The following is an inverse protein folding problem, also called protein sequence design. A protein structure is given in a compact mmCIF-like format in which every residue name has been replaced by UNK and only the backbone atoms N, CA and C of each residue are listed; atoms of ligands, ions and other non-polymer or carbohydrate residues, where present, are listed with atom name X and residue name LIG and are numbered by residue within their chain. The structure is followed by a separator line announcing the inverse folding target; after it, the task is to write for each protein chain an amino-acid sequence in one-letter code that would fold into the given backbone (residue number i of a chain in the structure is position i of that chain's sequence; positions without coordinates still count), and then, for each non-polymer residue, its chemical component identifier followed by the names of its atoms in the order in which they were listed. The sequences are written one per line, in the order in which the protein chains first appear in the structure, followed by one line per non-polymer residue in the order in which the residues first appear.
data_IF_452373931001
#
_entry.id   IF_452373931001
#
_cell.length_a   1.000
_cell.length_b   1.000
_cell.length_c   1.000
_cell.angle_alpha   90.00
_cell.angle_beta   90.00
_cell.angle_gamma   90.00
#
_symmetry.space_group_name_H-M   'P 1'
#
loop_
_entity.id
_entity.type
_entity.pdbx_description
1 polymer ?
#
# COMPACT_ATOMS: atom_id res chain seq x y z
N UNK A 1 -34.60 -16.21 63.85
CA UNK A 1 -33.77 -16.79 62.62
C UNK A 1 -34.49 -16.48 61.25
N UNK A 2 -33.64 -14.88 60.83
CA UNK A 2 -34.30 -14.20 59.80
C UNK A 2 -32.80 -13.86 58.61
N UNK A 3 -32.76 -14.49 58.01
CA UNK A 3 -31.54 -14.43 57.03
C UNK A 3 -31.25 -13.02 56.41
N UNK A 4 -30.14 -12.20 56.56
CA UNK A 4 -29.71 -11.03 56.01
C UNK A 4 -29.62 -11.35 54.38
N UNK A 5 -30.40 -10.44 53.56
CA UNK A 5 -30.22 -10.65 51.94
C UNK A 5 -29.00 -10.08 51.77
N UNK A 6 -28.49 -10.55 50.72
CA UNK A 6 -26.81 -9.83 49.99
C UNK A 6 -27.44 -9.23 48.95
N UNK A 7 -26.72 -8.26 48.65
CA UNK A 7 -27.01 -7.47 47.50
C UNK A 7 -26.35 -8.22 46.46
N UNK A 8 -26.95 -8.86 45.07
CA UNK A 8 -26.52 -9.36 44.08
C UNK A 8 -25.17 -8.24 43.62
N UNK A 9 -24.18 -8.17 43.43
CA UNK A 9 -23.38 -6.86 42.86
C UNK A 9 -23.56 -7.62 40.90
N UNK A 10 -24.50 -6.67 40.40
CA UNK A 10 -24.08 -7.26 38.63
C UNK A 10 -22.80 -6.90 38.08
N UNK A 11 -21.39 -7.79 37.68
CA UNK A 11 -20.64 -6.94 37.41
C UNK A 11 -20.86 -6.70 35.77
N UNK A 12 -20.66 -5.84 35.52
CA UNK A 12 -21.01 -4.86 33.91
C UNK A 12 -19.46 -5.72 33.60
N UNK A 13 -19.47 -6.38 32.73
CA UNK A 13 -18.21 -6.78 31.86
C UNK A 13 -18.51 -5.73 30.88
N UNK A 14 -17.57 -4.77 30.86
CA UNK A 14 -17.28 -4.05 30.03
C UNK A 14 -16.37 -4.68 28.85
N UNK A 15 -17.01 -4.83 27.65
CA UNK A 15 -16.36 -5.24 26.68
C UNK A 15 -15.36 -4.39 26.46
N UNK A 16 -13.87 -4.53 26.34
CA UNK A 16 -13.11 -3.27 26.21
C UNK A 16 -13.19 -3.95 24.63
N UNK A 17 -13.78 -3.03 23.62
CA UNK A 17 -13.65 -2.65 22.54
C UNK A 17 -11.99 -1.80 22.42
N UNK A 18 -11.53 -2.78 21.42
CA UNK A 18 -10.12 -2.28 21.72
C UNK A 18 -10.17 -0.61 20.95
N UNK A 19 -9.23 0.22 21.82
CA UNK A 19 -9.50 1.61 21.21
C UNK A 19 -8.96 1.60 19.96
N UNK A 20 -9.48 1.72 18.85
CA UNK A 20 -9.01 2.22 17.58
C UNK A 20 -8.78 3.75 18.01
N UNK A 21 -7.48 3.34 18.38
CA UNK A 21 -6.57 4.37 18.09
C UNK A 21 -6.60 5.23 17.29
N UNK A 22 -6.69 6.55 16.87
CA UNK A 22 -6.33 7.61 15.55
C UNK A 22 -4.51 7.61 15.53
N UNK A 23 -4.24 6.19 14.89
CA UNK A 23 -2.55 6.11 14.57
C UNK A 23 -2.86 7.73 13.43
N UNK A 24 -2.19 8.52 13.38
CA UNK A 24 -1.75 9.66 12.29
C UNK A 24 0.00 8.95 12.52
N UNK A 25 -0.15 8.37 11.45
CA UNK A 25 1.17 8.08 11.34
C UNK A 25 2.01 9.53 10.48
N UNK A 26 3.56 9.68 11.23
CA UNK A 26 5.01 10.65 10.52
C UNK A 26 5.24 10.12 9.56
N UNK A 27 5.74 11.01 8.51
CA UNK A 27 6.63 10.19 7.97
C UNK A 27 8.10 9.99 8.36
N UNK A 28 8.39 10.51 9.77
CA UNK A 28 9.40 10.31 10.01
C UNK A 28 9.47 8.68 10.94
N UNK A 29 8.46 7.57 11.02
CA UNK A 29 8.25 6.64 11.27
C UNK A 29 8.36 5.63 9.80
N UNK A 30 9.03 6.55 8.98
CA UNK A 30 9.50 5.97 7.27
C UNK A 30 11.09 5.60 7.35
N UNK A 31 11.37 4.20 6.89
CA UNK A 31 12.55 3.87 6.77
C UNK A 31 12.72 4.20 4.94
N UNK A 32 13.45 5.49 4.54
CA UNK A 32 14.00 5.51 3.19
C UNK A 32 14.73 4.45 2.91
N UNK A 33 14.71 4.27 1.49
CA UNK A 33 16.09 3.92 0.21
C UNK A 33 15.86 4.88 -0.80
N UNK A 34 17.04 4.45 -1.38
CA UNK A 34 17.47 5.19 -2.91
C UNK A 34 17.64 6.52 -2.78
N UNK A 35 16.43 7.19 -3.88
CA UNK A 35 16.28 8.66 -4.24
C UNK A 35 15.24 9.28 -3.18
N UNK A 36 14.49 8.35 -2.51
CA UNK A 36 13.72 8.81 -1.31
C UNK A 36 14.46 10.08 -0.26
N UNK A 37 12.99 10.91 -0.46
CA UNK A 37 13.31 12.20 0.80
C UNK A 37 11.89 12.28 1.25
N UNK A 38 12.73 13.01 2.75
CA UNK A 38 10.97 13.50 3.07
C UNK A 38 11.19 15.22 3.02
N UNK A 39 9.71 15.48 2.37
CA UNK A 39 9.59 17.24 1.50
C UNK A 39 9.14 18.12 2.41
N UNK A 40 8.26 17.11 3.79
CA UNK A 40 7.59 18.60 4.49
C UNK A 40 7.45 16.75 5.54
N UNK A 41 6.29 17.55 6.45
CA UNK A 41 5.68 16.86 7.44
C UNK A 41 5.12 15.72 7.32
N UNK A 42 4.26 15.59 5.63
CA UNK A 42 3.28 15.35 5.78
C UNK A 42 3.64 14.06 3.98
N UNK A 43 4.92 14.35 3.29
CA UNK A 43 5.14 13.97 2.21
C UNK A 43 6.11 13.32 1.97
N UNK A 44 6.75 11.89 1.54
CA UNK A 44 7.73 11.26 1.24
C UNK A 44 7.92 11.18 -0.19
N UNK A 45 8.85 12.17 -1.09
CA UNK A 45 9.32 11.89 -2.35
C UNK A 45 10.07 10.49 -2.36
N UNK A 46 9.32 9.67 -3.25
CA UNK A 46 10.05 8.51 -4.00
C UNK A 46 11.33 8.60 -4.41
N UNK A 47 10.80 9.32 -5.67
CA UNK A 47 11.80 9.47 -6.92
C UNK A 47 11.18 10.77 -7.76
N UNK A 48 12.61 11.54 -7.59
CA UNK A 48 12.44 12.65 -7.86
C UNK A 48 12.57 12.89 -9.85
N UNK A 49 12.14 13.91 -10.37
CA UNK A 49 12.04 13.57 -12.05
C UNK A 49 13.72 13.91 -12.86
N UNK A 50 13.84 12.40 -12.18
CA UNK A 50 15.25 12.30 -12.88
C UNK A 50 15.33 10.67 -13.56
N UNK A 51 16.46 10.60 -14.82
CA UNK A 51 16.10 9.54 -15.57
C UNK A 51 17.05 8.35 -14.36
N UNK A 52 16.57 7.00 -14.47
CA UNK A 52 17.27 6.05 -13.72
C UNK A 52 17.08 5.69 -12.26
N UNK A 53 16.28 6.33 -11.58
CA UNK A 53 16.67 6.45 -10.39
C UNK A 53 15.00 5.43 -9.48
N UNK A 54 15.61 5.59 -8.68
CA UNK A 54 14.41 4.22 -7.80
C UNK A 54 14.39 4.45 -6.30
N UNK A 55 13.51 4.83 -5.28
CA UNK A 55 13.12 5.11 -4.58
C UNK A 55 11.92 4.10 -3.41
N UNK A 56 12.19 4.18 -2.50
CA UNK A 56 11.12 3.20 -1.44
C UNK A 56 10.77 3.98 0.20
N UNK A 57 9.73 4.11 0.61
CA UNK A 57 9.65 4.25 1.78
C UNK A 57 8.95 3.54 2.41
N UNK A 58 9.86 2.56 3.36
CA UNK A 58 8.92 1.46 4.44
C UNK A 58 8.10 2.01 5.47
N UNK A 59 7.05 1.81 6.24
CA UNK A 59 6.91 1.61 6.97
C UNK A 59 7.54 1.19 8.50
N UNK A 60 8.18 1.46 9.23
CA UNK A 60 8.89 0.74 10.46
C UNK A 60 8.30 -0.21 11.42
N UNK A 61 7.10 -0.06 11.36
CA UNK A 61 6.45 -1.02 12.33
C UNK A 61 5.36 -1.93 11.50
N UNK A 62 5.76 -3.26 11.71
CA UNK A 62 5.20 -4.44 11.21
C UNK A 62 3.36 -4.37 11.60
N UNK A 63 2.30 -4.78 10.57
CA UNK A 63 1.17 -5.06 10.88
C UNK A 63 0.96 -6.51 10.44
N UNK A 64 -0.10 -6.63 10.89
CA UNK A 64 -1.07 -8.32 11.30
C UNK A 64 -2.04 -8.18 10.54
N UNK A 65 -1.91 -8.81 9.34
CA UNK A 65 -2.93 -9.69 8.50
C UNK A 65 -4.29 -10.07 9.39
N UNK A 66 -3.96 -10.46 10.48
CA UNK A 66 -5.31 -11.18 11.27
C UNK A 66 -6.43 -10.46 11.45
N UNK A 67 -5.64 -8.79 11.59
CA UNK A 67 -6.69 -7.60 11.92
C UNK A 67 -6.83 -6.73 10.66
N UNK A 68 -8.12 -6.39 10.56
CA UNK A 68 -8.28 -5.21 9.51
C UNK A 68 -7.40 -4.22 9.66
N UNK A 69 -7.14 -3.42 8.51
CA UNK A 69 -6.63 -1.87 8.47
C UNK A 69 -6.78 -1.27 7.27
N UNK A 70 -6.43 0.15 7.07
CA UNK A 70 -6.89 1.05 6.24
C UNK A 70 -5.33 2.04 6.08
N UNK A 71 -4.87 2.16 5.18
CA UNK A 71 -3.85 2.87 4.56
C UNK A 71 -4.74 3.82 3.57
N UNK A 72 -4.11 4.77 4.33
CA UNK A 72 -4.83 6.65 3.40
C UNK A 72 -3.96 7.44 2.82
N UNK A 73 -3.67 7.64 2.11
CA UNK A 73 -2.64 8.35 1.19
C UNK A 73 -2.72 9.32 0.43
N UNK A 74 -2.05 10.48 0.27
CA UNK A 74 -2.35 10.99 -1.05
C UNK A 74 -1.40 10.59 -2.22
N UNK A 75 -1.97 9.69 -3.27
CA UNK A 75 -0.76 9.43 -4.18
C UNK A 75 -0.70 10.88 -5.26
N UNK A 76 0.65 10.88 -5.85
CA UNK A 76 1.62 11.73 -6.85
C UNK A 76 1.76 11.76 -7.81
N UNK A 77 1.83 11.25 -9.11
CA UNK A 77 2.81 10.65 -9.55
C UNK A 77 3.13 11.37 -10.78
N UNK A 78 3.13 12.91 -10.42
CA UNK A 78 3.89 13.96 -11.46
C UNK A 78 3.23 14.69 -12.48
N UNK A 79 3.98 15.61 -12.97
CA UNK A 79 2.55 16.22 -14.00
C UNK A 79 3.25 15.90 -15.66
N UNK A 80 3.84 15.56 -16.28
CA UNK A 80 4.59 14.48 -17.16
C UNK A 80 3.74 13.79 -18.13
N UNK A 81 2.53 14.18 -18.82
CA UNK A 81 1.99 12.73 -19.22
C UNK A 81 2.70 11.82 -20.70
N UNK A 82 3.32 12.98 -21.48
CA UNK A 82 3.77 12.25 -22.54
C UNK A 82 5.17 11.18 -22.02
N UNK A 83 5.90 12.02 -21.29
CA UNK A 83 7.13 11.61 -21.06
C UNK A 83 7.27 11.14 -19.05
N UNK A 84 6.38 10.58 -18.88
CA UNK A 84 6.31 10.39 -17.62
C UNK A 84 6.32 8.61 -17.33
N UNK A 85 6.64 8.31 -16.31
CA UNK A 85 7.17 7.24 -15.96
C UNK A 85 7.68 6.74 -14.53
N UNK A 86 7.99 5.84 -13.67
CA UNK A 86 7.05 4.49 -14.04
C UNK A 86 5.94 4.53 -13.49
N UNK A 87 6.00 4.85 -12.26
CA UNK A 87 4.77 4.58 -11.28
C UNK A 87 4.66 4.06 -10.07
N UNK A 88 4.26 3.93 -8.92
CA UNK A 88 4.11 3.74 -7.53
C UNK A 88 4.06 2.12 -7.20
N UNK A 89 4.31 1.24 -6.53
CA UNK A 89 3.75 -0.03 -5.96
C UNK A 89 3.85 0.20 -4.32
N UNK A 90 2.56 -0.14 -4.32
CA UNK A 90 2.24 -0.25 -2.54
C UNK A 90 2.40 -2.17 -2.17
N UNK A 91 3.62 -1.93 -1.87
CA UNK A 91 3.94 -3.62 -1.35
C UNK A 91 3.94 -4.01 0.47
N UNK A 92 3.74 -5.11 0.32
CA UNK A 92 3.57 -5.75 1.79
C UNK A 92 4.54 -6.83 1.20
N UNK A 93 5.33 -7.22 2.97
CA UNK A 93 6.39 -8.02 2.25
C UNK A 93 6.90 -8.36 3.88
N UNK A 94 7.18 -9.29 4.43
CA UNK A 94 7.75 -9.77 5.38
C UNK A 94 8.95 -9.00 6.45
N UNK A 95 9.25 -8.37 5.31
CA UNK A 95 10.68 -7.65 5.87
C UNK A 95 10.81 -6.06 4.70
N UNK A 96 11.05 -5.39 5.05
CA UNK A 96 11.69 -3.96 4.40
C UNK A 96 12.32 -3.98 3.49
N UNK A 97 11.85 -4.59 1.97
CA UNK A 97 12.90 -4.92 1.13
C UNK A 97 12.53 -4.23 -0.08
N UNK A 98 13.28 -3.82 -0.81
CA UNK A 98 13.14 -3.23 -2.10
C UNK A 98 13.47 -4.27 -3.34
N UNK A 99 12.90 -4.16 -4.44
CA UNK A 99 13.24 -5.04 -5.48
C UNK A 99 13.81 -4.68 -6.83
N UNK A 100 13.68 -4.60 -7.83
CA UNK A 100 13.75 -4.76 -9.07
C UNK A 100 13.97 -3.11 -9.71
N UNK A 101 14.69 -2.36 -9.93
CA UNK A 101 14.65 -1.24 -10.24
C UNK A 101 13.99 -0.88 -11.99
N UNK A 102 13.65 0.62 -12.68
CA UNK A 102 12.99 0.96 -13.69
C UNK A 102 11.33 -0.01 -13.69
N UNK A 103 11.00 -0.44 -14.96
CA UNK A 103 9.47 -1.37 -14.84
C UNK A 103 9.48 -2.33 -14.03
N UNK A 104 10.20 -2.89 -12.94
CA UNK A 104 10.53 -3.61 -11.94
C UNK A 104 9.86 -2.53 -10.33
N UNK A 105 9.79 -1.42 -10.59
CA UNK A 105 9.04 -0.68 -9.60
C UNK A 105 9.41 -0.98 -7.94
N UNK A 106 10.77 -1.19 -7.84
CA UNK A 106 10.88 -2.07 -6.72
C UNK A 106 10.07 -2.61 -5.90
N UNK A 107 8.72 -3.51 -6.54
CA UNK A 107 8.59 -4.49 -6.42
C UNK A 107 9.25 -5.88 -7.18
N UNK A 108 9.37 -5.66 -8.40
CA UNK A 108 9.60 -7.20 -8.93
C UNK A 108 10.56 -7.88 -8.71
N UNK A 109 10.76 -9.28 -8.47
CA UNK A 109 11.61 -10.10 -8.37
C UNK A 109 11.68 -10.68 -6.25
N UNK A 110 10.16 -9.63 -5.43
CA UNK A 110 9.91 -10.24 -4.36
C UNK A 110 9.22 -11.23 -4.06
N UNK A 111 9.47 -12.12 -3.46
CA UNK A 111 9.05 -12.99 -2.92
C UNK A 111 9.27 -13.86 -1.23
N UNK A 112 7.75 -14.19 -1.05
CA UNK A 112 6.79 -13.58 -1.24
C UNK A 112 6.10 -12.44 -1.26
N UNK A 113 5.20 -11.71 -1.48
CA UNK A 113 4.87 -10.31 -1.45
C UNK A 113 3.30 -10.23 -2.03
N UNK A 114 2.76 -9.32 -1.30
CA UNK A 114 1.84 -8.38 -2.70
C UNK A 114 2.28 -7.01 -2.74
N UNK A 115 1.61 -6.75 -4.23
CA UNK A 115 1.83 -5.37 -4.22
C UNK A 115 0.73 -4.94 -4.98
N UNK A 116 0.59 -3.68 -5.23
CA UNK A 116 -0.96 -2.47 -5.41
C UNK A 116 -0.03 -1.50 -6.30
N UNK A 117 -0.47 -1.73 -7.90
CA UNK A 117 0.30 -0.63 -8.59
C UNK A 117 -0.25 0.49 -9.09
N UNK A 118 0.15 1.46 -9.43
CA UNK A 118 -0.32 2.28 -10.38
C UNK A 118 0.59 2.86 -11.51
N UNK A 119 0.27 2.30 -12.17
CA UNK A 119 1.75 2.35 -13.41
C UNK A 119 1.13 3.45 -14.15
N UNK A 120 1.88 4.16 -14.82
CA UNK A 120 1.72 5.27 -15.96
C UNK A 120 2.48 5.09 -16.72
N UNK A 121 3.30 4.45 -17.57
CA UNK A 121 4.03 3.70 -18.68
C UNK A 121 3.77 2.35 -19.09
N UNK A 122 3.73 2.32 -20.41
CA UNK A 122 3.05 0.98 -21.29
C UNK A 122 4.42 0.19 -21.56
N UNK A 123 4.59 -0.79 -20.84
CA UNK A 123 5.48 -1.95 -20.98
C UNK A 123 4.92 -2.86 -21.52
N UNK A 124 4.78 -3.16 -23.06
CA UNK A 124 4.17 -4.37 -24.06
C UNK A 124 4.51 -5.30 -23.63
N UNK A 125 5.51 -5.94 -23.10
CA UNK A 125 6.30 -7.21 -22.81
C UNK A 125 5.94 -7.45 -21.13
N UNK A 126 5.53 -6.95 -20.35
CA UNK A 126 4.40 -6.95 -19.24
C UNK A 126 3.11 -7.03 -19.56
N UNK A 127 2.68 -6.58 -20.44
CA UNK A 127 0.94 -7.03 -20.72
C UNK A 127 0.28 -5.62 -20.42
N UNK A 128 0.80 -4.82 -20.42
CA UNK A 128 0.80 -3.53 -20.01
C UNK A 128 -0.65 -2.63 -20.99
N UNK A 129 -1.78 -2.03 -20.32
CA UNK A 129 -2.98 -1.97 -21.13
C UNK A 129 -2.00 -0.30 -21.76
N UNK A 130 -2.70 0.75 -22.70
CA UNK A 130 -2.23 1.78 -23.39
C UNK A 130 -2.30 2.60 -22.47
N UNK A 131 -3.41 3.20 -21.43
CA UNK A 131 -4.14 4.16 -20.19
C UNK A 131 -2.74 3.77 -19.15
N UNK A 132 -2.99 4.73 -18.28
CA UNK A 132 -2.66 4.39 -17.06
C UNK A 132 -3.33 2.82 -16.18
N UNK A 133 -2.94 2.41 -15.46
CA UNK A 133 -3.25 1.14 -14.56
C UNK A 133 -3.46 1.36 -13.10
N UNK A 134 -4.11 -0.01 -12.59
CA UNK A 134 -4.19 -0.59 -11.45
C UNK A 134 -4.22 -1.58 -11.45
N UNK A 135 -3.63 -2.19 -10.42
CA UNK A 135 -3.61 -3.66 -10.68
C UNK A 135 -2.79 -4.34 -9.01
N UNK A 136 -3.65 -5.67 -8.58
CA UNK A 136 -2.63 -6.04 -7.51
C UNK A 136 -2.43 -7.43 -7.81
N UNK A 137 -1.13 -7.70 -7.76
CA UNK A 137 -0.06 -8.39 -8.31
C UNK A 137 0.56 -9.26 -6.58
N UNK A 138 0.95 -10.63 -7.37
CA UNK A 138 1.16 -11.86 -5.63
C UNK A 138 2.81 -11.68 -6.25
N UNK A 139 3.47 -11.68 -5.75
CA UNK A 139 5.10 -12.36 -5.64
C UNK A 139 6.23 -11.87 -6.29
N UNK A 140 6.25 -10.18 -6.22
CA UNK A 140 7.39 -9.59 -7.02
C UNK A 140 6.87 -9.71 -8.93
N UNK A 141 5.37 -10.74 -8.98
CA UNK A 141 5.68 -10.71 -10.51
C UNK A 141 5.21 -9.60 -11.41
N UNK A 142 4.97 -8.45 -11.76
CA UNK A 142 5.06 -7.94 -12.77
C UNK A 142 4.55 -7.48 -14.12
N UNK A 143 4.34 -9.46 -14.25
CA UNK A 143 3.57 -9.69 -16.03
C UNK A 143 2.22 -9.71 -15.51
N UNK A 144 1.29 -9.16 -16.20
CA UNK A 144 -0.15 -9.04 -15.71
C UNK A 144 -1.24 -10.09 -15.80
N UNK A 145 -0.13 -10.79 -16.75
CA UNK A 145 -0.84 -12.73 -16.99
C UNK A 145 -0.82 -12.82 -15.49
N UNK A 146 -0.20 -12.78 -14.79
CA UNK A 146 -0.10 -12.86 -12.81
C UNK A 146 -0.77 -12.26 -12.12
N UNK A 147 -1.27 -10.75 -12.64
CA UNK A 147 -1.70 -10.25 -11.49
C UNK A 147 -2.95 -11.19 -11.28
N UNK A 148 -3.04 -10.94 -9.72
CA UNK A 148 -4.84 -10.99 -8.61
C UNK A 148 -5.77 -10.38 -9.39
N UNK A 149 -5.94 -9.21 -9.72
CA UNK A 149 -6.81 -8.13 -10.41
C UNK A 149 -6.16 -7.52 -10.97
N UNK A 150 -6.59 -6.96 -12.13
CA UNK A 150 -6.19 -5.93 -12.99
C UNK A 150 -5.06 -6.73 -14.11
N UNK A 151 -4.73 -5.63 -14.85
CA UNK A 151 -4.95 -4.50 -15.36
C UNK A 151 -5.91 -3.61 -15.56
N UNK A 152 -6.54 -2.79 -14.28
CA UNK A 152 -7.63 -1.97 -15.13
C UNK A 152 -7.61 -0.93 -14.84
N UNK A 153 -7.92 -0.15 -16.36
CA UNK A 153 -7.65 1.19 -16.94
C UNK A 153 -8.45 2.18 -15.88
N UNK A 154 -7.31 3.05 -16.00
CA UNK A 154 -7.86 4.59 -15.11
C UNK A 154 -7.37 5.60 -16.05
N UNK A 155 -7.94 7.23 -15.90
CA UNK A 155 -7.76 7.63 -16.49
C UNK A 155 -6.31 8.34 -16.59
N UNK A 156 -5.91 9.09 -16.87
CA UNK A 156 -4.18 9.95 -16.70
C UNK A 156 -4.22 10.33 -15.44
N UNK A 157 -3.14 9.77 -14.65
CA UNK A 157 -2.80 10.04 -13.26
C UNK A 157 -1.47 11.05 -13.01
N UNK A 158 -0.98 11.47 -14.27
CA UNK A 158 0.29 12.36 -14.28
C UNK A 158 -0.46 13.65 -14.31
N UNK A 159 -1.08 14.33 -13.61
CA UNK A 159 -1.54 15.84 -13.53
C UNK A 159 -1.14 16.39 -12.58
N UNK A 160 0.13 16.11 -11.57
CA UNK A 160 0.28 16.83 -10.45
C UNK A 160 -0.75 17.04 -9.31
N UNK A 161 -2.11 16.61 -9.49
CA UNK A 161 -3.15 16.25 -8.29
C UNK A 161 -2.37 15.69 -7.22
N UNK A 162 -2.87 15.75 -6.42
CA UNK A 162 -2.81 15.00 -4.40
C UNK A 162 -4.09 14.23 -4.62
N UNK A 163 -3.91 12.60 -5.46
CA UNK A 163 -5.29 12.19 -5.78
C UNK A 163 -5.50 11.17 -4.22
N UNK A 164 -6.76 10.74 -3.67
CA UNK A 164 -6.54 10.61 -2.00
C UNK A 164 -6.70 8.70 -2.90
N UNK A 165 -5.93 8.19 -1.87
CA UNK A 165 -5.70 6.51 -2.08
C UNK A 165 -6.28 6.12 -0.67
N UNK A 166 -7.02 5.25 -0.75
CA UNK A 166 -7.21 3.95 0.40
C UNK A 166 -7.06 2.54 -0.11
N UNK A 167 -6.25 2.06 0.86
CA UNK A 167 -6.15 0.82 0.37
C UNK A 167 -6.47 0.00 1.75
N UNK A 168 -7.94 -0.87 1.89
CA UNK A 168 -8.33 -1.70 2.80
C UNK A 168 -8.43 -2.55 3.05
N UNK A 169 -8.07 -3.55 4.15
CA UNK A 169 -8.46 -5.50 4.00
C UNK A 169 -9.17 -5.34 5.56
N UNK A 170 -9.87 -6.44 4.88
CA UNK A 170 -11.36 -6.91 5.90
C UNK A 170 -10.77 -8.09 6.14
N UNK A 171 -10.16 -9.03 7.07
CA UNK A 171 -10.06 -9.81 7.51
C UNK A 171 -11.18 -11.17 7.84
N UNK A 172 -12.17 -10.50 7.98
CA UNK A 172 -13.48 -11.55 8.28
C UNK A 172 -14.63 -11.75 7.14
N UNK A 173 -14.14 -10.91 5.88
CA UNK A 173 -14.54 -11.92 4.57
C UNK A 173 -13.50 -11.62 3.59
N UNK A 174 -11.99 -11.61 3.72
CA UNK A 174 -11.23 -11.71 3.42
C UNK A 174 -11.15 -11.03 1.92
N UNK A 175 -11.00 -9.87 2.43
CA UNK A 175 -11.27 -8.73 1.50
C UNK A 175 -10.39 -7.70 1.33
N UNK A 176 -9.92 -7.23 0.44
CA UNK A 176 -8.61 -6.22 0.26
C UNK A 176 -9.40 -5.03 -1.03
N UNK A 177 -9.41 -4.34 -0.65
CA UNK A 177 -9.89 -2.81 -1.80
C UNK A 177 -9.36 -2.20 -1.84
N UNK A 178 -9.35 -1.08 -2.79
CA UNK A 178 -8.24 -0.28 -3.28
C UNK A 178 -9.52 1.09 -3.96
N UNK A 179 -9.45 2.48 -3.18
CA UNK A 179 -10.15 3.29 -3.90
C UNK A 179 -9.06 4.47 -4.34
N UNK A 180 -9.12 4.96 -5.60
CA UNK A 180 -9.10 6.27 -5.73
C UNK A 180 -10.37 7.25 -5.63
N UNK A 181 -9.87 8.54 -5.58
CA UNK A 181 -10.81 9.82 -5.58
C UNK A 181 -12.36 9.35 -5.02
N UNK A 182 -12.05 8.34 -3.69
CA UNK A 182 -13.33 7.98 -3.78
C UNK A 182 -13.87 6.68 -4.00
N UNK A 183 -13.45 6.72 -5.24
CA UNK A 183 -14.52 5.41 -6.08
C UNK A 183 -13.31 3.64 -5.75
N UNK A 184 -13.85 2.88 -5.43
CA UNK A 184 -13.50 1.60 -5.42
C UNK A 184 -12.88 1.01 -7.23
N UNK A 185 -11.74 0.98 -7.39
CA UNK A 185 -11.05 1.15 -8.67
C UNK A 185 -10.08 -0.74 -8.89
N UNK A 186 -9.92 -1.53 -7.67
CA UNK A 186 -9.73 -2.98 -7.50
C UNK A 186 -9.93 -3.23 -6.21
N UNK A 187 -10.74 -4.61 -6.48
CA UNK A 187 -11.27 -5.53 -5.27
C UNK A 187 -10.52 -7.13 -5.45
N UNK A 188 -9.84 -7.85 -4.43
CA UNK A 188 -9.62 -8.49 -4.46
C UNK A 188 -10.28 -9.11 -3.02
N UNK A 189 -11.09 -10.55 -3.51
CA UNK A 189 -11.44 -11.56 -2.49
C UNK A 189 -11.09 -12.63 -2.70
N UNK A 190 -10.10 -13.50 -1.59
CA UNK A 190 -9.13 -14.01 -1.23
C UNK A 190 -7.98 -14.42 0.18
N UNK A 191 -7.82 -15.29 0.64
CA UNK A 191 -6.99 -15.63 1.88
C UNK A 191 -5.45 -15.19 1.42
N UNK A 192 -4.71 -13.67 1.47
CA UNK A 192 -4.13 -13.16 1.30
C UNK A 192 -3.15 -13.82 2.42
N UNK A 193 -3.14 -14.13 3.44
CA UNK A 193 -2.10 -14.26 4.98
C UNK A 193 -1.68 -15.98 4.23
N UNK A 194 -2.81 -17.08 3.69
CA UNK A 194 -2.30 -18.26 3.62
C UNK A 194 -1.60 -18.10 1.89
N UNK A 195 -2.48 -17.86 0.85
CA UNK A 195 -2.57 -17.62 -0.23
C UNK A 195 -0.67 -16.98 -0.88
N UNK A 196 -1.05 -16.19 -0.33
CA UNK A 196 0.22 -15.17 -0.55
C UNK A 196 1.42 -15.19 0.68
N UNK A 197 1.21 -15.46 1.97
CA UNK A 197 2.62 -15.04 2.99
C UNK A 197 2.28 -16.94 3.80
N UNK A 198 1.97 -17.93 3.15
CA UNK A 198 2.36 -19.18 3.93
C UNK A 198 1.61 -19.56 4.77
N UNK A 199 0.54 -18.67 5.52
CA UNK A 199 0.28 -18.46 6.59
C UNK A 199 1.38 -17.46 7.70
N UNK A 200 1.94 -16.87 7.50
CA UNK A 200 2.90 -15.60 8.02
C UNK A 200 1.69 -14.83 8.00
N UNK A 201 0.95 -14.00 8.71
CA UNK A 201 0.50 -13.02 8.60
C UNK A 201 1.08 -11.48 9.21
N UNK A 202 2.56 -11.69 9.20
CA UNK A 202 2.98 -10.68 9.98
C UNK A 202 3.99 -9.93 8.55
N UNK A 203 3.52 -8.70 8.51
CA UNK A 203 4.03 -7.99 7.37
C UNK A 203 4.45 -6.43 7.56
N UNK A 204 5.65 -5.84 6.64
CA UNK A 204 5.87 -4.27 6.69
C UNK A 204 4.89 -4.08 5.15
N UNK A 205 5.04 -3.00 5.31
CA UNK A 205 4.43 -2.06 3.76
C UNK A 205 5.46 -0.97 3.72
N UNK A 206 5.25 -0.44 2.46
CA UNK A 206 6.11 0.63 1.83
C UNK A 206 5.48 0.80 0.08
N UNK A 207 5.81 1.92 0.47
CA UNK A 207 5.73 2.52 -1.12
C UNK A 207 7.01 2.70 -1.91
N UNK A 208 7.12 2.02 -2.86
CA UNK A 208 7.86 2.04 -4.26
C UNK A 208 7.62 2.64 -5.45
N UNK A 209 8.68 3.24 -6.03
CA UNK A 209 8.57 4.09 -7.31
C UNK A 209 10.13 3.84 -8.19
N UNK A 210 10.06 3.98 -9.17
CA UNK A 210 11.18 4.24 -9.98
C UNK A 210 10.94 4.99 -11.63
N UNK A 211 12.06 5.00 -12.07
CA UNK A 211 12.54 6.08 -13.27
C UNK A 211 12.80 5.48 -14.37
N UNK A 212 12.91 5.37 -15.35
CA UNK A 212 13.55 4.84 -16.61
C UNK A 212 13.95 6.42 -17.59
N UNK A 213 14.25 5.89 -18.69
CA UNK A 213 14.26 7.16 -19.83
C UNK A 213 13.23 8.37 -19.74
N UNK A 214 11.83 7.59 -19.17
CA UNK A 214 10.67 8.49 -19.01
C UNK A 214 10.66 8.88 -17.64
N UNK A 215 10.04 9.83 -16.80
CA UNK A 215 10.35 9.93 -15.68
C UNK A 215 9.63 10.99 -15.12
N UNK A 216 8.59 10.87 -14.17
CA UNK A 216 7.84 11.61 -13.02
C UNK A 216 8.67 11.84 -11.55
N UNK A 217 8.34 13.21 -11.16
CA UNK A 217 8.72 12.71 -9.83
C UNK A 217 7.11 11.77 -9.13
N UNK A 218 7.78 11.20 -8.06
CA UNK A 218 6.72 9.92 -7.37
C UNK A 218 6.58 10.47 -6.12
N UNK A 219 5.17 11.31 -5.36
CA UNK A 219 5.48 11.40 -4.19
C UNK A 219 4.03 10.78 -3.39
N UNK A 220 4.08 10.27 -2.00
CA UNK A 220 3.51 9.68 -0.78
C UNK A 220 3.22 10.74 -0.29
N UNK A 221 2.21 11.44 0.43
CA UNK A 221 1.51 12.23 1.54
C UNK A 221 0.65 11.41 2.59
N UNK A 222 1.23 11.14 3.10
CA UNK A 222 0.63 10.04 4.48
C UNK A 222 -0.67 10.94 5.03
N UNK A 223 -1.53 10.91 5.12
CA UNK A 223 -2.53 10.78 5.99
C UNK A 223 -3.08 10.20 7.43
N UNK A 224 -3.61 9.08 7.14
CA UNK A 224 -3.84 8.30 7.94
C UNK A 224 -3.69 7.02 7.72
N UNK A 225 -3.09 6.03 9.01
CA UNK A 225 -3.18 4.80 9.08
C UNK A 225 -3.55 3.98 10.28
N UNK A 226 -4.73 3.26 9.87
CA UNK A 226 -5.48 2.37 11.05
C UNK A 226 -5.37 0.99 10.51
N UNK A 227 -4.99 0.37 11.63
CA UNK A 227 -4.03 -0.84 12.09
C UNK A 227 -3.63 -1.29 13.20
N UNK A 228 -4.04 -3.15 13.68
CA UNK A 228 -3.31 -3.44 14.47
C UNK A 228 -1.82 -3.47 14.51
N UNK A 229 -0.96 -3.10 15.88
CA UNK A 229 0.38 -3.12 15.81
C UNK A 229 1.00 -4.42 16.47
N UNK A 230 1.65 -5.03 15.64
CA UNK A 230 2.44 -6.30 16.80
C UNK A 230 3.48 -5.83 17.53
N UNK A 231 3.49 -6.00 18.60
CA UNK A 231 4.55 -5.85 20.06
C UNK A 231 5.73 -7.25 19.48
#
# INVERSE_FOLDING_TARGET
MSIPLRPILLTLIALSIGQIGRAQSSVKEFRLGGSAEILNEECIRLTPETPYVSGSAWFQNPMDLEYPFELTVDLVLGENDELGADGIVFVFHPTMQTGYRGEGMGFAGLYPSLGIEFDTYQNYHLGDPSADHVAIMPHGQAHHARSMVGPIDLPNLENGAKRPLTIAWNPGNQTLQVSLDGQTVATYTGDIINDIFGGNSKVYWGATAATGRKMNYQDVCIRKLVYAMVE
#
